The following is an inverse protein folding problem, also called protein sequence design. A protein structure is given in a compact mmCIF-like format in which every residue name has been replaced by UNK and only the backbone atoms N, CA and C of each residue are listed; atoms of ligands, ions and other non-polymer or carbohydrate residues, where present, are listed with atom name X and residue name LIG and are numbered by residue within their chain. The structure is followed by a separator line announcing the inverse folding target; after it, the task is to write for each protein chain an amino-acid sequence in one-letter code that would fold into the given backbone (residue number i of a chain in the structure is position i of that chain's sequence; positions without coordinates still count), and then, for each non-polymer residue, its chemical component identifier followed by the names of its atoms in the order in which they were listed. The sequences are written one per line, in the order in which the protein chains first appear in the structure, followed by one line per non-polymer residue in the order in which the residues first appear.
data_IF_276490834253
#
_entry.id   IF_276490834253
#
_cell.length_a   1.000
_cell.length_b   1.000
_cell.length_c   1.000
_cell.angle_alpha   90.00
_cell.angle_beta   90.00
_cell.angle_gamma   90.00
#
_symmetry.space_group_name_H-M   'P 1'
#
loop_
_entity.id
_entity.type
_entity.pdbx_description
1 polymer ?
#
# COMPACT_ATOMS: atom_id res chain seq x y z
N UNK A 1 -36.69 19.48 -20.59
CA UNK A 1 -36.52 18.23 -20.27
C UNK A 1 -35.66 17.60 -21.26
N UNK A 2 -34.09 17.49 -20.48
CA UNK A 2 -33.49 16.06 -19.94
C UNK A 2 -33.48 15.55 -21.08
N UNK A 3 -32.07 14.85 -21.15
CA UNK A 3 -30.93 13.97 -20.41
C UNK A 3 -29.76 14.05 -20.69
N UNK A 4 -28.69 14.32 -19.78
CA UNK A 4 -27.51 14.11 -19.58
C UNK A 4 -27.54 12.55 -19.52
N UNK A 5 -26.34 11.99 -20.22
CA UNK A 5 -25.76 10.44 -20.33
C UNK A 5 -24.50 10.66 -18.89
N UNK A 6 -25.59 9.90 -18.05
CA UNK A 6 -24.64 9.85 -16.99
C UNK A 6 -23.44 8.46 -16.84
N UNK A 7 -22.23 8.28 -16.80
CA UNK A 7 -21.75 7.51 -17.18
C UNK A 7 -21.27 6.61 -15.63
N UNK A 8 -21.49 5.68 -15.00
CA UNK A 8 -21.50 5.27 -14.19
C UNK A 8 -19.94 4.71 -13.67
N UNK A 9 -19.24 5.21 -12.52
CA UNK A 9 -18.58 5.04 -11.62
C UNK A 9 -18.77 3.60 -10.56
N UNK A 10 -17.60 2.82 -11.09
CA UNK A 10 -17.09 1.34 -10.59
C UNK A 10 -17.27 1.74 -9.08
N UNK A 11 -17.75 0.86 -7.84
CA UNK A 11 -17.73 1.42 -6.28
C UNK A 11 -16.74 0.51 -6.19
N UNK A 12 -15.98 0.68 -5.01
CA UNK A 12 -14.48 0.07 -4.74
C UNK A 12 -14.60 0.09 -3.14
N UNK A 13 -14.64 -1.27 -3.10
CA UNK A 13 -15.18 -1.68 -1.37
C UNK A 13 -14.68 -1.07 -0.79
N UNK A 14 -15.03 -0.87 0.86
CA UNK A 14 -14.75 -0.53 1.99
C UNK A 14 -13.88 -1.91 2.77
N UNK A 15 -12.33 -1.31 4.00
CA UNK A 15 -12.33 -2.44 4.82
C UNK A 15 -12.48 -2.03 5.77
N UNK A 16 -13.93 -2.72 6.22
CA UNK A 16 -14.94 -2.15 7.80
C UNK A 16 -13.32 -2.75 8.47
N UNK A 17 -12.60 -1.93 9.58
CA UNK A 17 -11.48 -2.45 10.71
C UNK A 17 -12.93 -3.47 11.46
N UNK A 18 -11.95 -4.74 12.61
CA UNK A 18 -12.99 -4.90 13.34
C UNK A 18 -11.52 -5.90 14.44
N UNK A 19 -11.26 -5.94 15.02
CA UNK A 19 -10.78 -6.49 16.41
C UNK A 19 -11.52 -7.51 16.63
N UNK A 20 -11.22 -8.96 16.72
CA UNK A 20 -11.57 -9.78 18.30
C UNK A 20 -10.96 -11.24 17.92
N UNK A 21 -9.79 -11.30 18.89
CA UNK A 21 -9.84 -12.30 19.29
C UNK A 21 -9.72 -14.03 19.29
N UNK A 22 -8.55 -14.61 19.28
CA UNK A 22 -7.92 -16.00 19.58
C UNK A 22 -8.80 -16.94 19.00
N UNK A 23 -8.30 -17.75 18.05
CA UNK A 23 -8.55 -19.48 18.06
C UNK A 23 -8.48 -20.03 16.77
N UNK A 24 -7.82 -21.19 16.88
CA UNK A 24 -7.30 -22.44 16.29
C UNK A 24 -6.86 -22.27 14.73
N UNK A 25 -5.65 -22.02 13.92
CA UNK A 25 -5.14 -22.78 12.84
C UNK A 25 -5.18 -24.17 12.86
N UNK A 26 -6.24 -24.81 11.95
CA UNK A 26 -5.74 -26.19 11.61
C UNK A 26 -4.93 -26.32 10.90
N UNK A 27 -3.57 -27.15 11.84
CA UNK A 27 -2.40 -27.52 11.13
C UNK A 27 -2.03 -28.21 9.85
N UNK A 28 -1.59 -27.62 8.57
CA UNK A 28 -1.45 -29.09 7.41
C UNK A 28 -0.71 -29.92 8.32
N UNK A 29 -0.75 -30.88 7.60
CA UNK A 29 0.12 -32.11 7.82
C UNK A 29 1.23 -32.08 7.08
N UNK A 30 2.77 -31.95 7.88
CA UNK A 30 3.57 -32.25 6.78
C UNK A 30 3.70 -33.56 6.38
N UNK A 31 4.18 -34.05 5.37
CA UNK A 31 4.82 -35.45 4.81
C UNK A 31 5.78 -35.80 5.59
N UNK A 32 5.92 -36.34 6.59
CA UNK A 32 7.15 -37.07 7.46
C UNK A 32 7.79 -38.11 6.43
N UNK A 33 9.03 -38.22 6.29
CA UNK A 33 9.83 -39.32 5.34
C UNK A 33 9.57 -40.60 6.79
N UNK A 34 8.58 -41.37 6.04
CA UNK A 34 8.44 -42.71 6.89
C UNK A 34 9.29 -43.54 4.78
N UNK A 35 10.37 -44.42 4.99
CA UNK A 35 10.68 -45.56 4.23
C UNK A 35 9.92 -46.52 4.39
N UNK A 36 8.93 -46.83 4.00
CA UNK A 36 8.11 -48.16 3.85
C UNK A 36 8.74 -49.02 2.52
N UNK A 37 9.35 -50.14 3.22
CA UNK A 37 10.14 -51.17 2.02
C UNK A 37 8.76 -52.24 1.99
N UNK A 38 8.05 -51.72 1.23
CA UNK A 38 7.15 -53.16 0.92
C UNK A 38 7.29 -53.86 -0.07
N UNK A 39 7.69 -55.24 0.46
CA UNK A 39 8.08 -56.73 -0.44
C UNK A 39 6.76 -56.78 -1.15
N UNK A 40 6.74 -57.51 -1.97
CA UNK A 40 6.25 -58.68 -3.12
C UNK A 40 5.51 -57.79 -4.10
N UNK A 41 5.21 -57.80 -5.31
CA UNK A 41 4.89 -58.64 -6.70
C UNK A 41 5.16 -58.37 -8.01
N UNK A 42 5.96 -58.98 -9.06
CA UNK A 42 6.52 -59.48 -10.29
C UNK A 42 5.13 -58.72 -10.80
N UNK A 43 6.12 -57.84 -11.85
CA UNK A 43 6.02 -57.74 -13.16
C UNK A 43 6.68 -56.66 -13.78
N UNK A 44 8.06 -56.71 -14.25
CA UNK A 44 8.80 -55.70 -15.29
C UNK A 44 8.38 -54.92 -16.55
N UNK A 45 8.61 -53.69 -16.53
CA UNK A 45 10.16 -53.33 -17.75
C UNK A 45 10.88 -52.14 -16.95
N UNK A 46 11.83 -52.50 -16.86
CA UNK A 46 13.18 -51.82 -16.92
C UNK A 46 13.25 -50.33 -16.99
N UNK A 47 13.22 -49.95 -15.52
CA UNK A 47 13.50 -48.61 -15.13
C UNK A 47 14.67 -49.09 -15.12
N UNK A 48 15.57 -48.06 -16.20
CA UNK A 48 17.34 -48.64 -15.74
C UNK A 48 17.81 -48.12 -14.67
N UNK A 49 17.41 -48.52 -13.37
CA UNK A 49 17.97 -48.25 -11.84
C UNK A 49 18.71 -47.25 -12.48
N UNK A 50 18.44 -46.16 -11.46
CA UNK A 50 19.95 -45.22 -11.26
C UNK A 50 21.30 -45.99 -10.35
N UNK A 51 22.04 -45.51 -11.21
CA UNK A 51 23.24 -46.21 -10.77
C UNK A 51 23.52 -46.04 -8.69
N UNK A 52 23.58 -47.10 -8.24
CA UNK A 52 23.55 -47.10 -6.36
C UNK A 52 24.96 -45.94 -6.31
N UNK A 53 24.18 -45.02 -5.87
CA UNK A 53 25.42 -43.99 -5.38
C UNK A 53 25.87 -45.14 -3.81
N UNK A 54 27.38 -45.16 -4.22
CA UNK A 54 28.30 -45.62 -2.84
C UNK A 54 27.82 -44.51 -1.86
N UNK A 55 28.21 -45.56 -0.68
CA UNK A 55 28.09 -44.70 -0.13
C UNK A 55 28.95 -43.86 1.11
N UNK A 56 28.52 -42.74 0.06
CA UNK A 56 29.54 -41.56 0.47
C UNK A 56 29.58 -40.88 0.97
N UNK A 57 30.17 -40.58 2.14
CA UNK A 57 30.51 -39.62 3.30
C UNK A 57 29.19 -38.68 2.88
N UNK A 58 28.20 -38.11 3.71
CA UNK A 58 27.64 -36.71 3.28
C UNK A 58 28.27 -35.53 3.52
N UNK A 59 28.70 -34.97 2.03
CA UNK A 59 29.26 -33.77 2.39
C UNK A 59 28.62 -32.61 2.98
N UNK A 60 29.18 -32.48 3.69
CA UNK A 60 28.54 -31.27 4.84
C UNK A 60 27.61 -30.72 4.28
N UNK A 61 26.90 -29.89 4.84
CA UNK A 61 25.90 -28.54 4.62
C UNK A 61 27.08 -27.42 3.73
N UNK A 62 26.19 -27.02 2.98
CA UNK A 62 26.62 -26.07 1.84
C UNK A 62 26.35 -24.76 2.82
N UNK A 63 25.80 -24.73 3.94
CA UNK A 63 25.69 -23.70 4.50
C UNK A 63 26.68 -22.55 4.70
N UNK A 64 27.20 -21.30 4.10
CA UNK A 64 27.67 -20.50 4.76
C UNK A 64 27.30 -19.48 5.32
N UNK A 65 27.69 -19.25 7.01
CA UNK A 65 27.46 -18.70 7.86
C UNK A 65 27.40 -17.13 7.05
N UNK A 66 26.58 -16.15 7.46
CA UNK A 66 26.09 -14.73 7.12
C UNK A 66 27.26 -13.93 7.33
N UNK A 67 27.95 -14.06 8.10
CA UNK A 67 29.78 -13.49 8.57
C UNK A 67 30.28 -13.60 7.69
N UNK A 68 30.72 -14.56 7.06
CA UNK A 68 31.70 -15.28 6.24
C UNK A 68 32.13 -14.16 5.86
N UNK A 69 33.73 -14.16 5.62
CA UNK A 69 34.55 -13.09 4.77
C UNK A 69 34.44 -13.59 3.08
N UNK A 70 33.05 -12.25 2.55
CA UNK A 70 32.66 -12.57 1.42
C UNK A 70 34.75 -12.39 0.73
N UNK A 71 35.29 -13.53 0.53
CA UNK A 71 36.32 -13.12 -0.51
C UNK A 71 35.79 -12.86 -1.99
N UNK A 72 35.93 -11.60 -2.03
CA UNK A 72 35.86 -10.94 -3.36
C UNK A 72 37.35 -11.62 -4.29
N UNK A 73 37.51 -13.14 -4.58
CA UNK A 73 38.66 -13.40 -5.08
C UNK A 73 38.90 -12.56 -6.43
N UNK A 74 39.28 -11.65 -6.46
CA UNK A 74 40.20 -11.22 -7.90
C UNK A 74 41.26 -12.10 -8.43
N UNK A 75 39.98 -13.15 -9.44
CA UNK A 75 40.90 -14.49 -9.89
C UNK A 75 41.12 -13.49 -11.38
N UNK A 76 42.36 -13.91 -11.83
CA UNK A 76 42.54 -13.58 -13.21
C UNK A 76 42.73 -15.03 -13.68
N UNK A 77 41.81 -14.42 -15.03
CA UNK A 77 40.64 -15.53 -16.12
C UNK A 77 42.05 -16.26 -16.39
N UNK A 78 42.37 -17.06 -16.09
CA UNK A 78 43.37 -18.54 -16.59
C UNK A 78 42.71 -18.84 -18.15
N UNK A 79 43.71 -18.91 -19.25
CA UNK A 79 43.36 -19.25 -20.52
C UNK A 79 42.80 -20.67 -20.49
N UNK A 80 41.83 -20.91 -19.69
CA UNK A 80 41.31 -22.65 -19.65
C UNK A 80 39.99 -22.46 -18.65
N UNK A 81 39.78 -21.58 -18.18
CA UNK A 81 39.24 -21.40 -17.29
C UNK A 81 37.75 -22.39 -17.43
N UNK A 82 37.38 -23.48 -17.02
CA UNK A 82 35.96 -23.73 -17.10
C UNK A 82 34.43 -23.18 -17.10
N UNK A 83 34.62 -21.94 -16.13
CA UNK A 83 34.00 -20.67 -16.00
C UNK A 83 34.06 -20.17 -17.15
N UNK A 84 34.66 -20.13 -18.40
CA UNK A 84 34.48 -18.99 -19.50
C UNK A 84 33.90 -19.81 -20.11
N UNK A 85 34.11 -21.22 -20.25
CA UNK A 85 33.46 -22.99 -21.10
C UNK A 85 31.91 -22.70 -21.22
N UNK A 86 31.61 -22.11 -19.70
CA UNK A 86 29.98 -22.12 -19.23
C UNK A 86 29.07 -21.13 -20.22
N UNK A 87 27.96 -21.68 -20.90
CA UNK A 87 26.81 -20.69 -21.26
C UNK A 87 26.77 -19.49 -20.21
N UNK A 88 27.74 -18.48 -20.20
CA UNK A 88 26.91 -17.54 -18.94
C UNK A 88 26.11 -16.67 -20.55
N UNK A 89 25.22 -15.63 -19.03
CA UNK A 89 24.51 -14.92 -19.81
C UNK A 89 25.77 -13.56 -19.83
N UNK A 90 25.60 -13.09 -21.16
CA UNK A 90 27.02 -12.01 -21.22
C UNK A 90 26.62 -11.29 -20.21
N UNK A 91 28.14 -11.13 -19.71
CA UNK A 91 28.17 -10.07 -18.30
C UNK A 91 27.79 -8.76 -18.44
N UNK A 92 27.44 -8.47 -19.38
CA UNK A 92 27.20 -7.15 -20.11
C UNK A 92 25.36 -7.07 -20.28
N UNK A 93 25.04 -8.11 -20.19
CA UNK A 93 23.48 -7.90 -20.82
C UNK A 93 22.78 -8.07 -19.28
N UNK A 94 23.88 -8.76 -18.06
CA UNK A 94 23.15 -8.32 -16.68
C UNK A 94 23.18 -6.91 -16.21
N UNK A 95 24.63 -6.21 -16.75
CA UNK A 95 24.83 -5.04 -16.03
C UNK A 95 24.08 -4.13 -16.94
N UNK A 96 23.59 -4.45 -18.14
CA UNK A 96 22.88 -3.46 -18.87
C UNK A 96 21.03 -3.70 -18.04
N UNK A 97 20.83 -4.64 -17.57
CA UNK A 97 19.33 -5.11 -16.69
C UNK A 97 19.55 -4.81 -15.21
N UNK A 98 20.73 -4.30 -14.61
CA UNK A 98 20.80 -3.66 -13.57
C UNK A 98 20.51 -2.00 -13.72
N UNK A 99 21.12 -1.69 -14.83
CA UNK A 99 21.11 -0.69 -15.27
C UNK A 99 19.55 0.16 -15.55
N UNK A 100 19.15 -0.98 -16.24
CA UNK A 100 17.21 -0.41 -16.63
C UNK A 100 16.69 -0.56 -15.37
N UNK A 101 17.21 -1.69 -14.26
CA UNK A 101 16.50 -1.47 -13.57
C UNK A 101 16.40 -0.01 -12.62
N UNK A 102 17.40 0.15 -12.35
CA UNK A 102 17.91 1.54 -11.27
C UNK A 102 17.17 2.54 -12.05
N UNK A 103 17.55 2.70 -13.61
CA UNK A 103 16.88 3.73 -14.17
C UNK A 103 14.96 3.70 -13.74
N UNK A 104 14.94 2.83 -14.03
CA UNK A 104 13.01 2.46 -14.31
C UNK A 104 12.75 3.28 -12.64
N UNK A 105 13.55 2.77 -11.37
CA UNK A 105 12.79 2.80 -9.93
C UNK A 105 13.35 4.54 -10.31
N UNK A 106 14.20 5.19 -10.41
CA UNK A 106 14.20 6.43 -10.56
C UNK A 106 13.35 7.14 -11.12
N UNK A 107 12.45 7.10 -11.92
CA UNK A 107 11.53 6.99 -12.96
C UNK A 107 10.19 7.13 -12.20
N UNK A 108 10.34 6.40 -11.68
CA UNK A 108 8.89 5.94 -10.81
C UNK A 108 8.92 6.42 -9.41
N UNK A 109 10.26 6.89 -8.92
CA UNK A 109 10.61 8.16 -7.88
C UNK A 109 9.97 9.26 -8.32
N UNK A 110 10.46 9.86 -9.06
CA UNK A 110 10.17 10.99 -9.83
C UNK A 110 8.45 11.14 -9.86
N UNK A 111 8.27 10.37 -10.43
CA UNK A 111 6.46 10.15 -10.96
C UNK A 111 5.66 10.39 -9.48
N UNK A 112 6.07 9.73 -8.31
CA UNK A 112 5.80 9.76 -6.99
C UNK A 112 5.99 10.95 -6.47
N UNK A 113 7.35 11.90 -6.65
CA UNK A 113 7.45 13.56 -5.81
C UNK A 113 6.39 14.20 -6.60
N UNK A 114 6.43 14.44 -8.09
CA UNK A 114 5.50 15.00 -9.18
C UNK A 114 4.24 15.02 -8.60
N UNK A 115 3.60 13.96 -8.60
CA UNK A 115 2.35 13.51 -7.82
C UNK A 115 2.01 14.09 -6.72
N UNK A 116 2.93 13.86 -5.54
CA UNK A 116 3.02 14.62 -4.10
C UNK A 116 2.58 16.12 -4.34
N UNK A 117 3.95 16.61 -5.03
CA UNK A 117 3.76 18.02 -5.56
C UNK A 117 2.15 18.35 -6.13
N UNK A 118 1.64 17.92 -6.68
CA UNK A 118 0.76 18.21 -6.97
C UNK A 118 -1.15 18.43 -6.36
N UNK A 119 -0.51 17.05 -4.94
CA UNK A 119 -1.62 16.80 -4.35
C UNK A 119 -1.13 18.00 -3.17
N UNK A 120 0.20 18.52 -3.40
CA UNK A 120 0.43 19.53 -2.20
C UNK A 120 -0.47 20.90 -2.61
N UNK A 121 -0.25 21.03 -3.67
CA UNK A 121 -0.82 22.29 -4.45
C UNK A 121 -2.54 22.38 -4.56
N UNK A 122 -3.00 21.50 -4.12
CA UNK A 122 -4.33 21.44 -4.22
C UNK A 122 -4.89 21.49 -3.06
N UNK A 123 -4.52 21.27 -2.02
CA UNK A 123 -4.54 21.27 -0.54
C UNK A 123 -4.33 22.46 0.10
N UNK A 124 -3.26 23.44 -0.73
CA UNK A 124 -2.64 24.83 -0.51
C UNK A 124 -4.28 25.96 -1.50
N UNK A 125 -4.57 25.31 -2.59
CA UNK A 125 -5.95 25.93 -3.22
C UNK A 125 -7.13 25.66 -2.44
N UNK A 126 -7.03 24.66 -1.68
CA UNK A 126 -8.64 23.90 -0.96
C UNK A 126 -8.28 25.12 0.05
N UNK A 127 -7.22 25.09 0.85
CA UNK A 127 -7.25 25.41 2.14
C UNK A 127 -7.22 27.01 1.98
N UNK A 128 -7.09 27.65 1.13
CA UNK A 128 -7.52 29.29 0.86
C UNK A 128 -8.26 29.55 0.25
N UNK A 129 -9.44 28.45 -0.30
CA UNK A 129 -11.10 28.71 -0.59
C UNK A 129 -11.57 28.67 0.90
N UNK A 130 -11.13 27.22 1.95
CA UNK A 130 -12.09 27.22 2.90
C UNK A 130 -11.63 28.42 3.69
N UNK A 131 -10.96 29.22 3.44
CA UNK A 131 -10.00 30.35 4.64
C UNK A 131 -11.04 31.27 4.17
N UNK A 132 -11.50 31.80 3.57
CA UNK A 132 -12.58 32.48 2.38
C UNK A 132 -13.78 32.39 2.49
N UNK A 133 -14.40 31.17 2.72
CA UNK A 133 -15.77 30.91 3.02
C UNK A 133 -15.72 31.38 4.85
N UNK A 134 -14.74 30.30 5.07
CA UNK A 134 -14.59 30.78 7.01
C UNK A 134 -14.75 32.36 7.00
N UNK A 135 -14.22 33.30 6.48
CA UNK A 135 -14.54 34.46 6.95
C UNK A 135 -15.69 34.83 6.69
N UNK A 136 -15.80 34.35 5.14
CA UNK A 136 -17.50 35.23 5.19
C UNK A 136 -19.10 34.10 6.04
N UNK A 137 -18.50 33.01 6.44
CA UNK A 137 -19.26 33.02 6.99
C UNK A 137 -19.51 33.60 8.61
N UNK A 138 -18.32 33.70 8.94
CA UNK A 138 -18.00 34.55 10.29
C UNK A 138 -18.77 35.78 10.12
N UNK A 139 -18.63 36.43 9.00
CA UNK A 139 -19.56 37.63 8.61
C UNK A 139 -20.42 37.76 8.61
N UNK A 140 -21.22 36.53 7.50
CA UNK A 140 -22.71 36.50 7.73
C UNK A 140 -23.29 36.30 9.35
N UNK A 141 -22.54 35.58 9.89
CA UNK A 141 -22.65 35.26 11.76
C UNK A 141 -23.12 36.76 12.43
N UNK A 142 -22.10 37.35 11.80
CA UNK A 142 -21.87 38.61 13.11
C UNK A 142 -23.16 39.42 12.46
N UNK A 143 -23.06 39.74 11.18
CA UNK A 143 -24.18 40.48 10.45
C UNK A 143 -25.81 40.31 10.74
N UNK A 144 -25.74 38.75 10.96
CA UNK A 144 -27.47 38.48 11.41
C UNK A 144 -27.42 38.62 13.06
N UNK A 145 -26.35 38.80 13.78
CA UNK A 145 -26.31 38.77 15.14
C UNK A 145 -26.35 40.34 15.33
N UNK A 146 -26.08 41.05 14.91
CA UNK A 146 -26.69 42.31 14.92
C UNK A 146 -27.93 42.49 14.44
N UNK A 147 -28.23 42.54 13.55
CA UNK A 147 -29.38 42.74 13.00
C UNK A 147 -30.55 42.05 13.60
N UNK A 148 -30.33 40.76 14.29
CA UNK A 148 -31.37 40.14 15.57
C UNK A 148 -31.55 41.29 16.80
N UNK A 149 -29.92 41.58 17.24
CA UNK A 149 -30.14 42.72 18.28
C UNK A 149 -31.06 43.97 18.19
N UNK A 150 -30.21 44.79 17.02
CA UNK A 150 -31.59 45.68 16.63
C UNK A 150 -32.59 45.51 16.38
N UNK A 151 -33.22 44.52 15.82
CA UNK A 151 -34.60 44.02 15.41
C UNK A 151 -35.14 44.00 17.10
N UNK A 152 -34.56 43.41 17.73
CA UNK A 152 -35.29 43.51 19.41
C UNK A 152 -35.20 44.33 20.52
N UNK A 153 -33.99 45.54 20.42
CA UNK A 153 -34.52 46.42 20.71
C UNK A 153 -35.32 47.55 19.98
N UNK A 154 -35.84 47.41 18.80
CA UNK A 154 -36.50 48.59 17.93
C UNK A 154 -37.74 47.44 18.25
N UNK A 155 -38.27 46.46 18.02
CA UNK A 155 -39.63 45.63 17.97
C UNK A 155 -40.04 46.06 19.81
N UNK A 156 -38.81 46.16 20.56
CA UNK A 156 -39.71 46.83 21.90
C UNK A 156 -40.08 48.48 22.33
N UNK A 157 -40.25 49.00 20.76
CA UNK A 157 -40.26 50.29 21.22
C UNK A 157 -41.89 50.57 22.33
N UNK A 158 -41.63 51.33 22.83
CA UNK A 158 -42.83 51.63 24.24
C UNK A 158 -44.31 51.45 23.60
N UNK A 159 -45.12 50.48 24.04
CA UNK A 159 -46.64 50.73 24.07
C UNK A 159 -46.88 52.37 24.18
N UNK A 160 -47.46 53.52 23.15
CA UNK A 160 -48.37 54.28 22.85
C UNK A 160 -49.13 54.60 23.68
N UNK A 161 -48.89 55.06 25.01
CA UNK A 161 -50.08 55.12 26.29
C UNK A 161 -51.74 55.72 25.40
N UNK A 162 -52.38 55.03 25.44
CA UNK A 162 -53.99 55.38 24.96
C UNK A 162 -54.95 54.68 25.79
N UNK A 163 -55.41 54.66 27.16
CA UNK A 163 -56.75 54.49 27.45
C UNK A 163 -56.57 54.41 28.80
N UNK A 164 -56.70 55.98 29.33
CA UNK A 164 -57.64 56.55 30.83
C UNK A 164 -58.48 54.86 31.19
N UNK A 165 -58.92 54.26 31.81
CA UNK A 165 -59.74 53.39 32.22
C UNK A 165 -59.66 53.73 34.19
N UNK A 166 -60.91 54.87 34.30
CA UNK A 166 -61.63 55.04 35.74
C UNK A 166 -62.41 53.97 35.88
N UNK A 167 -61.95 53.05 36.58
CA UNK A 167 -63.31 52.21 37.44
C UNK A 167 -63.02 52.55 39.08
N UNK A 168 -64.11 52.62 39.36
CA UNK A 168 -65.61 53.68 39.29
C UNK A 168 -66.25 51.77 39.86
N UNK A 169 -66.84 52.38 41.46
CA UNK A 169 -67.59 52.00 42.21
C UNK A 169 -66.78 51.13 43.06
#
# INVERSE_FOLDING_TARGET
MTSVHDAAIPSIGEPSSNHHHAQHCPQSPSPDSSAVASEDDSRSPRLTARPKLGSRKSSGTMIVPRDAPNTVVESDIEEGDVRTMSPRRNSEEVDKLGEEARRDMIEQAKTLQLSLQAIVDRVEEVKNEHEKLEGGNKFLQSYIGELMQTSKITSTAPPKNKGKGRSGK
#
